data_IF_728916845244
#
_entry.id   IF_728916845244
#
_cell.length_a   1.000
_cell.length_b   1.000
_cell.length_c   1.000
_cell.angle_alpha   90.00
_cell.angle_beta   90.00
_cell.angle_gamma   90.00
#
_symmetry.space_group_name_H-M   'P 1'
#
loop_
_entity.id
_entity.type
_entity.pdbx_description
1 polymer ?
#
# COMPACT_ATOMS: atom_id res chain seq x y z
N UNK A 1 -22.38 -15.20 -1.16
CA UNK A 1 -21.62 -14.19 -1.68
C UNK A 1 -21.39 -13.10 -0.96
N UNK A 2 -21.31 -13.03 0.61
CA UNK A 2 -20.48 -11.89 1.73
C UNK A 2 -18.98 -11.89 2.03
N UNK A 3 -18.84 -13.66 2.17
CA UNK A 3 -17.59 -13.80 2.42
C UNK A 3 -16.39 -13.62 1.26
N UNK A 4 -16.86 -14.05 0.33
CA UNK A 4 -16.28 -13.52 -1.08
C UNK A 4 -15.87 -12.17 -1.24
N UNK A 5 -16.70 -11.21 -0.95
CA UNK A 5 -16.22 -9.71 -0.86
C UNK A 5 -15.52 -9.56 0.04
N UNK A 6 -15.41 -9.75 1.35
CA UNK A 6 -14.52 -9.47 2.14
C UNK A 6 -12.99 -10.45 1.96
N UNK A 7 -12.86 -11.28 1.57
CA UNK A 7 -11.79 -11.76 0.93
C UNK A 7 -10.90 -10.75 -0.56
N UNK A 8 -11.94 -10.54 -1.39
CA UNK A 8 -11.55 -9.59 -2.21
C UNK A 8 -10.93 -8.20 -2.03
N UNK A 9 -11.70 -8.00 -1.10
CA UNK A 9 -11.18 -6.30 -0.51
C UNK A 9 -10.01 -6.76 0.61
N UNK A 10 -9.65 -7.63 1.30
CA UNK A 10 -8.38 -7.84 1.86
C UNK A 10 -7.20 -8.05 0.80
N UNK A 11 -7.44 -9.14 -0.12
CA UNK A 11 -6.98 -9.21 -1.19
C UNK A 11 -5.87 -8.31 -1.44
N UNK A 12 -7.39 -7.16 -2.55
CA UNK A 12 -6.86 -5.78 -2.58
C UNK A 12 -5.88 -5.07 -2.19
N UNK A 13 -6.03 -4.96 -0.34
CA UNK A 13 -5.08 -4.33 0.38
C UNK A 13 -3.82 -4.57 -0.03
N UNK A 14 -3.77 -6.08 0.60
CA UNK A 14 -2.48 -6.92 0.04
C UNK A 14 -1.91 -6.53 -1.14
N UNK A 15 -2.59 -6.30 -1.98
CA UNK A 15 -1.74 -5.88 -3.68
C UNK A 15 -1.36 -4.55 -3.71
N UNK A 16 -2.20 -3.69 -2.47
CA UNK A 16 -1.84 -2.22 -2.41
C UNK A 16 -0.34 -2.45 -1.89
N UNK A 17 -0.34 -3.17 -1.02
CA UNK A 17 1.27 -3.04 0.32
C UNK A 17 2.40 -3.77 -0.64
N UNK A 18 1.89 -4.57 -1.26
CA UNK A 18 3.27 -5.41 -2.25
C UNK A 18 3.48 -3.93 -3.83
N UNK A 19 2.76 -3.38 -3.81
CA UNK A 19 3.25 -2.57 -4.71
C UNK A 19 3.89 -1.37 -4.02
N UNK A 20 3.18 -0.49 -2.81
CA UNK A 20 4.43 -0.13 -2.22
C UNK A 20 5.33 -0.51 -2.33
N UNK A 21 5.77 -1.59 -1.49
CA UNK A 21 7.39 -2.01 -1.63
C UNK A 21 7.97 -2.43 -2.73
N UNK A 22 7.02 -2.33 -3.57
CA UNK A 22 8.18 -2.42 -5.42
C UNK A 22 8.33 -0.94 -5.19
N UNK A 23 7.47 0.15 -5.22
CA UNK A 23 8.05 1.35 -5.43
C UNK A 23 9.31 2.35 -3.89
N UNK A 24 8.95 1.26 -2.52
CA UNK A 24 9.63 1.72 -2.32
C UNK A 24 11.31 1.02 -2.43
N UNK A 25 11.17 -0.11 -2.93
CA UNK A 25 12.65 -1.16 -3.79
C UNK A 25 13.16 0.11 -4.52
N UNK A 26 12.61 1.01 -5.21
CA UNK A 26 13.35 1.22 -6.40
C UNK A 26 14.59 2.23 -6.46
N UNK A 27 15.50 1.64 -6.49
CA UNK A 27 17.01 2.49 -6.16
C UNK A 27 16.90 3.88 -6.38
N UNK A 28 17.10 4.67 -5.21
CA UNK A 28 17.50 6.31 -5.67
C UNK A 28 18.78 6.20 -5.98
N UNK A 29 18.81 7.18 -7.34
CA UNK A 29 19.97 7.51 -7.64
C UNK A 29 21.18 8.09 -6.50
N UNK A 30 22.21 8.08 -6.61
CA UNK A 30 23.14 8.51 -6.10
C UNK A 30 23.59 10.29 -5.93
N UNK A 31 23.41 10.67 -4.68
CA UNK A 31 23.58 11.63 -4.33
C UNK A 31 24.74 12.67 -5.55
N UNK A 32 24.91 13.28 -6.35
CA UNK A 32 25.77 13.44 -7.03
C UNK A 32 25.46 14.65 -7.78
N UNK A 33 24.31 15.36 -8.29
CA UNK A 33 24.12 16.32 -8.58
C UNK A 33 22.62 17.46 -8.01
N UNK A 34 23.13 18.63 -8.13
CA UNK A 34 22.69 19.71 -7.16
C UNK A 34 20.97 19.94 -7.24
N UNK A 35 20.25 19.51 -7.77
CA UNK A 35 18.81 19.37 -7.80
C UNK A 35 18.32 18.09 -7.18
N UNK A 36 17.26 18.86 -5.98
CA UNK A 36 16.14 17.99 -5.08
C UNK A 36 15.46 16.79 -6.41
N UNK A 37 15.34 15.61 -6.29
CA UNK A 37 15.07 15.01 -7.44
C UNK A 37 13.55 14.28 -6.66
N UNK A 38 12.85 15.79 -7.13
CA UNK A 38 11.05 15.33 -6.66
C UNK A 38 10.48 14.17 -6.73
N UNK A 39 11.06 13.57 -8.14
CA UNK A 39 10.27 12.56 -8.45
C UNK A 39 10.73 11.20 -7.50
N UNK A 40 11.95 11.71 -7.62
CA UNK A 40 12.01 10.04 -6.33
C UNK A 40 11.99 10.23 -4.84
N UNK A 41 11.98 11.31 -4.79
CA UNK A 41 10.91 11.75 -3.57
C UNK A 41 9.43 11.48 -3.00
N UNK A 42 8.76 11.78 -4.24
CA UNK A 42 7.82 11.18 -4.53
C UNK A 42 7.60 9.94 -4.43
N UNK A 43 8.27 9.07 -5.48
CA UNK A 43 8.00 7.72 -5.39
C UNK A 43 8.23 7.16 -3.88
N UNK A 44 9.55 7.52 -3.50
CA UNK A 44 9.46 7.11 -2.06
C UNK A 44 8.38 7.59 -1.21
N UNK A 45 7.92 8.62 -1.17
CA UNK A 45 6.53 8.50 -0.19
C UNK A 45 5.55 7.70 -0.66
N UNK A 46 5.29 7.64 -1.87
CA UNK A 46 3.91 6.96 -2.23
C UNK A 46 4.35 5.24 -1.89
N UNK A 47 5.16 4.83 -2.27
CA UNK A 47 5.95 3.46 -1.38
C UNK A 47 5.80 3.28 -0.25
N UNK A 48 5.89 4.21 0.65
CA UNK A 48 5.94 3.78 2.16
C UNK A 48 4.28 4.47 2.52
N UNK A 49 3.38 4.98 1.98
CA UNK A 49 2.04 5.28 2.20
C UNK A 49 1.23 3.99 1.19
N UNK A 50 1.85 3.26 0.29
CA UNK A 50 1.01 2.29 -0.06
C UNK A 50 1.72 0.79 1.23
N UNK A 51 2.70 0.96 1.32
CA UNK A 51 2.58 -0.03 2.25
C UNK A 51 2.06 -0.05 3.52
N UNK A 52 2.60 1.04 4.53
CA UNK A 52 2.27 1.47 5.72
C UNK A 52 1.22 1.57 6.12
N UNK A 53 0.66 2.84 5.51
CA UNK A 53 -0.94 3.10 5.41
C UNK A 53 -1.94 2.50 4.96
N UNK A 54 -1.87 2.60 3.25
CA UNK A 54 -2.93 2.50 2.66
C UNK A 54 -3.11 1.22 2.53
N UNK A 55 -2.27 -0.35 2.25
CA UNK A 55 -2.57 -1.20 2.40
C UNK A 55 -2.99 -1.96 3.70
N UNK A 56 -2.79 -1.62 4.62
CA UNK A 56 -2.82 -1.99 6.31
C UNK A 56 -4.23 -1.27 6.84
N UNK A 57 -4.32 -0.17 6.17
CA UNK A 57 -5.71 0.30 6.73
C UNK A 57 -7.22 -0.36 5.52
N UNK A 58 -6.98 -0.86 4.39
CA UNK A 58 -7.83 -1.51 3.39
C UNK A 58 -7.92 -3.14 3.74
N UNK A 59 -6.56 -3.55 4.40
CA UNK A 59 -7.18 -5.08 5.00
C UNK A 59 -7.54 -5.17 6.36
N UNK A 60 -7.39 -4.00 7.37
CA UNK A 60 -8.46 -3.86 8.27
C UNK A 60 -9.50 -3.41 8.08
N UNK A 61 -9.96 -2.92 7.13
CA UNK A 61 -11.33 -2.65 6.72
C UNK A 61 -11.80 -3.36 6.27
N UNK A 62 -11.43 -4.40 5.51
CA UNK A 62 -11.84 -6.21 4.94
C UNK A 62 -12.28 -6.57 6.18
N UNK A 63 -11.39 -6.78 7.05
CA UNK A 63 -11.81 -7.88 8.51
C UNK A 63 -12.63 -7.01 8.96
N UNK A 64 -13.13 -5.73 9.38
CA UNK A 64 -14.19 -5.73 9.85
C UNK A 64 -15.05 -5.61 9.68
N UNK A 65 -15.15 -5.28 8.46
CA UNK A 65 -16.59 -5.51 7.46
C UNK A 65 -16.48 -6.64 7.57
N UNK A 66 -15.84 -7.75 7.04
CA UNK A 66 -16.29 -9.68 7.50
C UNK A 66 -17.02 -9.54 9.03
N UNK A 67 -16.00 -9.27 9.90
CA UNK A 67 -16.64 -9.50 11.06
C UNK A 67 -17.77 -9.16 11.67
N UNK A 68 -18.26 -7.70 11.44
CA UNK A 68 -19.27 -7.30 11.45
C UNK A 68 -20.42 -7.50 10.76
N UNK A 69 -20.02 -8.40 9.53
CA UNK A 69 -21.34 -8.77 9.08
C UNK A 69 -21.86 -10.14 9.46
N UNK A 70 -21.38 -10.72 10.21
CA UNK A 70 -21.37 -12.32 10.86
C UNK A 70 -22.46 -12.06 12.09
N UNK A 71 -22.53 -10.62 12.59
CA UNK A 71 -22.96 -10.80 13.78
C UNK A 71 -24.59 -9.70 13.58
#
# INVERSE_FOLDING_TARGET
>A
MRLGKGLLIIGSGLLITFIGLILWNIPLPEEGSVSVDWGNIIYFGWGFFGCFALGPFVILYGIFYGLSSDS
#
